data_IF_432373620963
#
_entry.id   IF_432373620963
#
_cell.length_a   1.000
_cell.length_b   1.000
_cell.length_c   1.000
_cell.angle_alpha   90.00
_cell.angle_beta   90.00
_cell.angle_gamma   90.00
#
_symmetry.space_group_name_H-M   'P 1'
#
loop_
_entity.id
_entity.type
_entity.pdbx_description
1 polymer ?
#
# COMPACT_ATOMS: atom_id res chain seq x y z
N UNK A 1 -42.88 26.73 17.66
CA UNK A 1 -42.67 25.63 16.48
C UNK A 1 -41.35 25.66 16.75
N UNK A 2 -40.60 25.03 18.35
CA UNK A 2 -39.16 24.85 18.16
C UNK A 2 -39.14 23.09 17.70
N UNK A 3 -38.03 22.72 16.93
CA UNK A 3 -37.84 21.83 16.20
C UNK A 3 -37.35 21.31 14.62
N UNK A 4 -37.85 22.71 14.08
CA UNK A 4 -37.59 22.75 12.54
C UNK A 4 -36.06 23.18 12.17
N UNK A 5 -35.29 23.22 12.83
CA UNK A 5 -34.23 23.86 12.49
C UNK A 5 -32.87 22.58 13.79
N UNK A 6 -32.57 21.53 12.78
CA UNK A 6 -31.48 20.87 13.29
C UNK A 6 -30.00 21.39 12.79
N UNK A 7 -28.79 21.33 13.45
CA UNK A 7 -27.82 21.01 12.75
C UNK A 7 -27.88 20.27 11.47
N UNK A 8 -27.17 20.35 10.13
CA UNK A 8 -26.67 19.11 9.49
C UNK A 8 -25.38 19.77 8.64
N UNK A 9 -24.86 19.26 9.16
CA UNK A 9 -22.88 19.56 8.61
C UNK A 9 -22.40 18.11 8.12
N UNK A 10 -21.32 18.14 7.57
CA UNK A 10 -20.77 16.96 6.59
C UNK A 10 -19.03 17.30 6.77
N UNK A 11 -18.11 17.22 7.40
CA UNK A 11 -17.19 17.29 7.88
C UNK A 11 -16.19 16.15 7.24
N UNK A 12 -15.47 16.63 6.07
CA UNK A 12 -14.56 15.80 4.89
C UNK A 12 -13.15 16.65 5.55
N UNK A 13 -12.05 15.05 5.53
CA UNK A 13 -10.66 15.70 6.37
C UNK A 13 -9.73 14.46 5.43
N UNK A 14 -8.97 14.25 5.14
CA UNK A 14 -7.71 13.14 5.39
C UNK A 14 -6.62 13.27 6.36
N UNK A 15 -7.09 13.80 7.21
CA UNK A 15 -6.33 13.79 8.74
C UNK A 15 -7.40 13.12 9.52
N UNK A 16 -6.15 12.01 10.05
CA UNK A 16 -7.02 11.48 11.83
C UNK A 16 -7.01 12.27 12.70
N UNK A 17 -6.11 13.27 12.90
CA UNK A 17 -6.30 13.64 14.03
C UNK A 17 -7.22 14.98 14.23
N UNK A 18 -7.40 15.62 12.82
CA UNK A 18 -8.47 16.53 12.68
C UNK A 18 -10.02 15.99 12.86
N UNK A 19 -10.06 14.82 12.35
CA UNK A 19 -11.04 13.95 12.41
C UNK A 19 -11.69 13.64 13.69
N UNK A 20 -10.46 13.11 14.51
CA UNK A 20 -11.04 12.55 15.88
C UNK A 20 -11.13 13.96 16.68
N UNK A 21 -10.76 15.08 16.74
CA UNK A 21 -10.51 16.41 17.75
C UNK A 21 -12.45 16.78 17.05
N UNK A 22 -12.44 16.79 15.79
CA UNK A 22 -14.02 17.11 15.03
C UNK A 22 -15.07 16.58 15.98
N UNK A 23 -14.93 15.05 15.87
CA UNK A 23 -15.46 14.06 16.16
C UNK A 23 -15.74 13.93 17.84
N UNK A 24 -14.82 13.80 18.68
CA UNK A 24 -15.32 14.18 20.54
C UNK A 24 -15.59 15.27 20.42
N UNK A 25 -15.20 16.41 19.58
CA UNK A 25 -16.21 17.99 19.88
C UNK A 25 -17.56 17.92 19.62
N UNK A 26 -18.12 17.24 18.67
CA UNK A 26 -19.57 17.03 18.44
C UNK A 26 -20.34 15.71 19.02
N UNK A 27 -19.67 15.04 19.10
CA UNK A 27 -20.21 13.66 20.18
C UNK A 27 -21.27 14.41 21.63
N UNK A 28 -21.89 14.90 21.24
CA UNK A 28 -22.67 15.63 22.75
C UNK A 28 -23.98 14.58 23.03
N UNK A 29 -24.65 14.44 21.87
CA UNK A 29 -25.89 13.62 21.84
C UNK A 29 -25.53 12.11 21.99
N UNK A 30 -26.29 11.41 22.60
CA UNK A 30 -26.55 9.66 23.09
C UNK A 30 -26.98 9.07 21.38
N UNK A 31 -26.04 7.95 21.55
CA UNK A 31 -25.97 7.28 20.16
C UNK A 31 -25.25 8.00 18.62
N UNK A 32 -24.15 8.17 19.33
CA UNK A 32 -22.54 8.75 18.15
C UNK A 32 -22.06 7.22 18.03
N UNK A 33 -22.08 7.22 17.32
CA UNK A 33 -21.23 6.23 16.19
C UNK A 33 -20.49 6.16 15.32
N UNK A 34 -19.23 5.51 15.39
CA UNK A 34 -17.95 5.98 14.08
C UNK A 34 -18.03 4.06 13.47
N UNK A 35 -18.04 3.88 11.83
CA UNK A 35 -18.07 3.18 11.42
C UNK A 35 -16.77 3.31 10.53
N UNK A 36 -16.08 2.25 10.56
CA UNK A 36 -14.55 2.28 10.18
C UNK A 36 -14.33 1.54 9.22
N UNK A 37 -14.26 1.31 7.63
CA UNK A 37 -14.11 1.01 6.86
C UNK A 37 -12.30 0.79 6.09
N UNK A 38 -12.24 -0.23 6.92
CA UNK A 38 -10.63 -0.27 6.77
C UNK A 38 -9.98 -0.77 5.40
N UNK A 39 -10.87 -1.14 4.57
CA UNK A 39 -10.32 -1.72 3.27
C UNK A 39 -10.50 -0.47 2.22
N UNK A 40 -11.24 0.45 2.82
CA UNK A 40 -11.29 1.50 1.81
C UNK A 40 -10.39 3.29 2.82
N UNK A 41 -10.01 2.43 3.64
CA UNK A 41 -9.10 3.23 4.46
C UNK A 41 -9.85 4.73 5.07
N UNK A 42 -10.97 4.42 5.53
CA UNK A 42 -12.17 5.44 5.69
C UNK A 42 -12.68 5.23 7.10
N UNK A 43 -13.12 6.16 7.42
CA UNK A 43 -14.37 6.42 8.84
C UNK A 43 -15.36 7.44 8.86
N UNK A 44 -16.23 6.78 9.00
CA UNK A 44 -17.60 7.76 9.02
C UNK A 44 -18.19 7.70 10.64
N UNK A 45 -18.08 9.08 11.35
CA UNK A 45 -18.78 9.46 12.49
C UNK A 45 -20.28 10.14 12.06
N UNK A 46 -20.59 9.76 12.71
CA UNK A 46 -22.51 9.88 12.35
C UNK A 46 -23.11 10.55 14.27
N UNK A 47 -23.04 11.71 14.01
CA UNK A 47 -23.31 12.57 15.57
C UNK A 47 -24.86 12.46 16.05
N UNK A 48 -26.01 12.43 15.10
CA UNK A 48 -27.07 12.05 15.20
C UNK A 48 -27.90 10.94 14.75
N UNK A 49 -27.50 9.76 15.16
CA UNK A 49 -27.28 8.45 14.57
C UNK A 49 -29.22 8.26 15.65
N UNK A 50 -28.59 8.36 16.90
CA UNK A 50 -29.61 7.93 18.12
C UNK A 50 -29.68 7.17 18.51
N UNK A 51 -30.53 6.20 18.87
CA UNK A 51 -30.77 5.05 19.01
C UNK A 51 -31.99 3.78 18.40
N UNK A 52 -31.89 2.31 18.63
CA UNK A 52 -33.02 2.13 17.97
C UNK A 52 -34.03 2.42 18.43
N UNK A 53 -34.74 2.75 20.03
CA UNK A 53 -35.80 3.25 20.67
C UNK A 53 -36.20 4.35 19.95
N UNK A 54 -35.24 5.21 19.73
CA UNK A 54 -35.18 6.71 19.75
C UNK A 54 -34.49 7.19 18.38
N UNK A 55 -34.76 7.18 17.07
CA UNK A 55 -33.67 6.84 15.72
C UNK A 55 -33.66 8.75 15.97
N UNK A 56 -32.11 8.53 15.15
CA UNK A 56 -32.19 10.17 15.08
C UNK A 56 -32.22 10.84 13.13
N UNK A 57 -31.39 11.68 13.06
CA UNK A 57 -31.37 11.48 11.61
C UNK A 57 -30.48 11.23 10.68
N UNK A 58 -29.51 11.07 11.14
CA UNK A 58 -27.95 10.66 10.60
C UNK A 58 -27.66 11.66 9.51
N UNK A 59 -28.04 12.86 9.55
CA UNK A 59 -27.38 14.03 8.51
C UNK A 59 -26.44 15.01 9.13
N UNK A 60 -25.82 14.64 10.46
CA UNK A 60 -24.97 15.44 10.72
C UNK A 60 -23.71 14.58 11.30
N UNK A 61 -22.77 14.65 10.13
CA UNK A 61 -20.98 13.62 9.91
C UNK A 61 -20.20 13.98 9.99
N UNK A 62 -18.96 12.82 10.10
CA UNK A 62 -17.46 13.45 10.32
C UNK A 62 -17.28 12.62 8.76
N UNK A 63 -16.31 12.50 8.32
CA UNK A 63 -16.30 11.72 7.04
C UNK A 63 -14.36 11.97 7.14
N UNK A 64 -13.15 10.83 7.33
CA UNK A 64 -11.93 10.88 7.05
C UNK A 64 -11.55 10.05 6.04
N UNK A 65 -11.36 10.00 4.88
CA UNK A 65 -10.53 8.80 3.86
C UNK A 65 -9.37 9.81 3.97
N UNK A 66 -8.54 8.69 4.33
CA UNK A 66 -6.96 8.61 3.87
C UNK A 66 -6.36 8.85 2.86
N UNK A 67 -4.91 9.67 2.50
CA UNK A 67 -5.00 9.94 1.17
C UNK A 67 -3.38 8.67 1.17
N UNK A 68 -3.84 7.92 0.05
CA UNK A 68 -2.17 7.36 -0.18
C UNK A 68 -1.77 7.84 -0.75
N UNK A 69 -0.32 7.41 -0.53
CA UNK A 69 1.03 8.14 -1.20
C UNK A 69 1.34 7.93 -2.48
N UNK A 70 2.26 8.83 -2.96
CA UNK A 70 2.72 8.89 -4.45
C UNK A 70 3.43 7.72 -5.08
N UNK A 71 4.63 6.95 -3.54
CA UNK A 71 5.02 6.23 -3.74
C UNK A 71 4.64 4.50 -3.69
N UNK A 72 3.94 4.87 -2.26
CA UNK A 72 2.67 3.55 -2.35
C UNK A 72 1.67 3.17 -3.50
N UNK A 73 1.47 4.10 -4.06
CA UNK A 73 1.01 4.35 -5.07
C UNK A 73 1.52 3.81 -6.84
N UNK A 74 2.80 4.18 -6.67
CA UNK A 74 3.22 3.49 -7.74
C UNK A 74 3.83 2.34 -7.44
N UNK A 75 4.64 1.94 -6.20
CA UNK A 75 4.88 0.43 -5.91
C UNK A 75 3.36 -0.21 -6.30
N UNK A 76 2.17 0.06 -6.10
CA UNK A 76 0.92 -1.25 -5.91
C UNK A 76 1.37 -1.23 -7.64
N UNK A 77 0.77 0.26 -8.37
CA UNK A 77 0.62 0.05 -9.67
C UNK A 77 1.81 -1.12 -10.85
N UNK A 78 3.12 -1.52 -9.84
CA UNK A 78 4.22 -2.19 -10.35
C UNK A 78 4.02 -3.77 -10.25
N UNK A 79 3.44 -3.69 -9.11
CA UNK A 79 2.97 -5.16 -8.78
C UNK A 79 2.84 -6.34 -10.13
N UNK A 80 3.71 -7.40 -10.10
CA UNK A 80 3.05 -8.17 -10.61
C UNK A 80 2.90 -7.97 -12.56
N UNK A 81 3.72 -6.84 -12.90
CA UNK A 81 3.30 -6.32 -13.70
C UNK A 81 4.52 -6.62 -14.95
N UNK A 82 4.68 -6.59 -16.47
CA UNK A 82 5.65 -6.91 -17.51
C UNK A 82 6.22 -5.84 -17.88
N UNK A 83 7.29 -5.38 -17.33
CA UNK A 83 8.03 -4.71 -18.00
C UNK A 83 8.72 -4.85 -18.93
N UNK A 84 8.93 -4.04 -20.19
CA UNK A 84 10.24 -3.77 -21.04
C UNK A 84 11.50 -3.68 -20.24
N UNK A 85 12.77 -3.72 -20.31
CA UNK A 85 13.34 -3.41 -19.96
C UNK A 85 14.25 -2.10 -19.57
N UNK A 86 13.76 -1.10 -20.56
CA UNK A 86 13.60 0.32 -20.81
C UNK A 86 12.89 0.66 -19.46
N UNK A 87 11.50 0.71 -19.51
CA UNK A 87 10.76 0.93 -18.65
C UNK A 87 11.30 0.45 -17.06
N UNK A 88 11.24 -0.28 -16.68
CA UNK A 88 11.52 -1.11 -15.44
C UNK A 88 13.25 0.04 -14.83
N UNK A 89 13.63 0.09 -15.89
CA UNK A 89 15.08 0.46 -15.32
C UNK A 89 14.68 2.36 -15.18
N UNK A 90 13.77 2.72 -15.62
CA UNK A 90 13.59 4.08 -15.69
C UNK A 90 12.45 4.18 -14.08
N UNK A 91 11.93 3.48 -13.89
CA UNK A 91 11.02 3.33 -12.96
C UNK A 91 12.28 2.97 -11.77
N UNK A 92 12.90 2.80 -11.69
CA UNK A 92 13.96 1.90 -10.69
C UNK A 92 14.56 3.74 -10.58
N UNK A 93 14.92 4.37 -11.72
CA UNK A 93 15.96 5.26 -11.45
C UNK A 93 14.88 6.56 -11.10
N UNK A 94 13.43 6.72 -11.29
CA UNK A 94 12.74 7.73 -10.44
C UNK A 94 12.26 7.33 -9.25
N UNK A 95 12.63 6.19 -8.61
CA UNK A 95 12.07 5.70 -7.13
C UNK A 95 13.38 5.20 -6.42
N UNK A 96 14.79 5.75 -6.82
CA UNK A 96 16.08 4.74 -6.52
C UNK A 96 15.99 5.69 -5.14
N UNK A 97 15.49 6.38 -4.51
CA UNK A 97 15.46 7.08 -2.95
C UNK A 97 14.97 6.09 -2.19
N UNK A 98 13.95 5.85 -2.97
CA UNK A 98 13.48 4.63 -1.95
C UNK A 98 13.75 3.09 -1.56
N UNK A 99 14.58 3.01 -2.99
CA UNK A 99 15.19 1.24 -3.04
C UNK A 99 16.22 0.83 -2.85
N UNK A 100 16.41 -0.04 -1.81
CA UNK A 100 17.77 -1.25 -1.37
C UNK A 100 17.43 -2.06 -2.54
N UNK A 101 18.75 -2.74 -3.31
CA UNK A 101 18.65 -3.40 -3.71
C UNK A 101 19.69 -4.58 -2.72
N UNK A 102 19.56 -5.98 -3.21
CA UNK A 102 20.26 -7.65 -2.99
C UNK A 102 20.08 -8.26 -4.32
N UNK A 103 21.50 -8.94 -3.81
CA UNK A 103 22.21 -10.13 -4.99
C UNK A 103 21.33 -11.82 -4.13
N UNK A 104 21.64 -12.77 -4.94
CA UNK A 104 21.12 -13.86 -4.43
C UNK A 104 21.13 -14.73 -3.40
N UNK A 105 22.18 -13.75 -3.01
CA UNK A 105 22.71 -14.28 -1.42
C UNK A 105 22.51 -13.55 -0.30
N UNK A 106 21.61 -12.25 -0.69
CA UNK A 106 21.22 -11.49 0.38
C UNK A 106 22.33 -9.98 0.59
N UNK A 107 23.03 -10.18 0.04
CA UNK A 107 23.89 -8.81 0.12
C UNK A 107 23.64 -7.53 -0.79
N UNK A 108 23.95 -6.82 0.08
CA UNK A 108 23.56 -5.24 -0.41
C UNK A 108 24.29 -4.74 -1.50
N UNK A 109 23.39 -4.37 -2.63
CA UNK A 109 24.44 -3.69 -4.11
C UNK A 109 24.02 -1.98 -3.88
N UNK A 110 25.10 -1.75 -4.15
CA UNK A 110 24.86 0.07 -4.73
C UNK A 110 23.72 0.10 -5.62
N UNK A 111 22.64 0.87 -5.59
CA UNK A 111 21.33 1.17 -5.60
C UNK A 111 21.84 1.25 -7.44
N UNK A 112 22.58 1.97 -8.17
CA UNK A 112 22.98 2.19 -9.42
C UNK A 112 23.57 1.33 -10.26
N UNK A 113 24.21 0.86 -9.16
CA UNK A 113 24.94 -0.66 -10.21
C UNK A 113 24.10 -1.66 -10.67
N UNK A 114 22.76 -1.74 -9.62
CA UNK A 114 22.15 -2.81 -9.46
C UNK A 114 20.70 -2.54 -10.99
N UNK A 115 20.61 -0.69 -10.57
CA UNK A 115 19.72 -0.12 -11.79
C UNK A 115 20.72 -0.20 -13.15
N UNK A 116 22.42 0.03 -13.36
CA UNK A 116 22.92 -0.44 -14.46
C UNK A 116 22.86 -1.38 -14.92
N UNK A 117 23.00 -2.61 -13.84
CA UNK A 117 22.78 -4.20 -14.78
C UNK A 117 21.57 -4.26 -14.84
N UNK A 118 20.14 -4.13 -14.81
CA UNK A 118 19.33 -3.94 -15.43
C UNK A 118 19.17 -3.69 -16.67
N UNK A 119 19.87 -2.29 -16.93
CA UNK A 119 19.61 -1.49 -18.23
C UNK A 119 21.13 -1.92 -19.21
N UNK A 120 21.42 -3.07 -18.60
CA UNK A 120 22.73 -3.87 -19.43
C UNK A 120 22.10 -5.65 -19.60
N UNK A 121 21.01 -5.78 -19.52
CA UNK A 121 20.07 -6.86 -19.50
C UNK A 121 19.97 -7.11 -21.14
N UNK A 122 20.87 -7.98 -21.87
CA UNK A 122 20.08 -8.27 -23.25
C UNK A 122 19.70 -9.77 -23.96
N UNK A 123 19.26 -9.54 -24.82
CA UNK A 123 18.28 -10.95 -25.15
C UNK A 123 19.33 -12.27 -25.39
N UNK A 124 20.90 -11.67 -25.86
CA UNK A 124 22.31 -12.56 -25.66
C UNK A 124 22.38 -13.19 -24.19
N UNK A 125 22.37 -12.10 -23.45
CA UNK A 125 22.54 -13.00 -21.97
C UNK A 125 21.31 -13.69 -21.29
N UNK A 126 19.91 -13.84 -22.17
CA UNK A 126 18.85 -14.20 -21.72
C UNK A 126 18.48 -15.58 -22.43
N UNK A 127 19.26 -15.97 -23.69
CA UNK A 127 19.08 -17.18 -24.52
C UNK A 127 19.59 -18.05 -24.06
N UNK A 128 18.79 -19.61 -23.89
CA UNK A 128 19.35 -20.78 -22.80
C UNK A 128 18.98 -21.27 -21.47
N UNK A 129 18.00 -20.26 -20.85
CA UNK A 129 17.47 -20.44 -20.08
C UNK A 129 16.19 -21.59 -20.33
N UNK A 130 15.78 -22.13 -20.96
CA UNK A 130 14.67 -23.21 -21.75
C UNK A 130 15.25 -24.27 -21.49
N UNK A 131 15.21 -25.08 -20.34
CA UNK A 131 14.43 -25.94 -20.32
C UNK A 131 14.70 -26.17 -18.21
N UNK A 132 13.41 -25.80 -17.86
CA UNK A 132 12.89 -26.46 -16.07
C UNK A 132 11.74 -25.63 -15.83
N UNK A 133 10.36 -27.23 -15.89
CA UNK A 133 9.28 -26.45 -15.54
C UNK A 133 8.88 -26.05 -14.09
N UNK A 134 8.50 -25.07 -13.80
CA UNK A 134 8.29 -24.10 -12.70
C UNK A 134 8.69 -24.57 -11.16
N UNK A 135 9.64 -24.30 -10.83
CA UNK A 135 10.12 -23.93 -9.72
C UNK A 135 10.82 -22.64 -9.17
N UNK A 136 10.76 -22.11 -7.95
CA UNK A 136 11.87 -21.15 -7.35
C UNK A 136 13.08 -21.31 -7.99
N UNK A 137 13.80 -22.77 -8.17
CA UNK A 137 15.27 -22.78 -8.62
C UNK A 137 15.07 -21.77 -10.27
N UNK A 138 14.26 -22.21 -11.06
CA UNK A 138 14.30 -21.91 -12.37
C UNK A 138 14.32 -20.56 -12.60
N UNK A 139 14.06 -19.61 -11.53
CA UNK A 139 14.16 -18.11 -11.74
C UNK A 139 15.40 -17.54 -11.22
N UNK A 140 16.21 -18.36 -10.19
CA UNK A 140 17.25 -18.37 -9.52
C UNK A 140 18.28 -18.56 -10.68
N UNK A 141 17.81 -19.69 -11.47
CA UNK A 141 19.40 -20.29 -12.71
C UNK A 141 19.29 -18.90 -13.67
N UNK A 142 17.83 -18.67 -13.95
CA UNK A 142 17.81 -17.28 -14.68
C UNK A 142 19.01 -16.38 -14.63
N UNK A 143 18.68 -15.79 -13.57
CA UNK A 143 19.64 -14.52 -12.89
C UNK A 143 21.07 -14.95 -12.79
N UNK A 144 21.23 -16.35 -12.70
CA UNK A 144 22.97 -16.46 -12.33
C UNK A 144 22.97 -16.52 -14.01
N UNK A 145 22.42 -17.55 -14.87
CA UNK A 145 22.96 -16.90 -15.91
C UNK A 145 22.89 -15.54 -16.79
N UNK A 146 22.42 -14.85 -16.32
CA UNK A 146 22.66 -13.93 -16.80
C UNK A 146 23.85 -12.83 -16.37
N UNK A 147 23.85 -13.73 -15.08
CA UNK A 147 25.01 -12.86 -14.21
C UNK A 147 26.15 -13.24 -14.87
N UNK A 148 26.73 -14.50 -14.95
CA UNK A 148 27.93 -15.31 -15.83
C UNK A 148 28.28 -15.11 -17.47
N UNK A 149 27.02 -14.33 -18.42
CA UNK A 149 27.05 -13.75 -19.55
C UNK A 149 27.54 -12.35 -19.31
N UNK A 150 26.45 -11.40 -18.56
CA UNK A 150 26.98 -9.91 -18.37
C UNK A 150 28.14 -8.95 -17.04
N UNK A 151 28.55 -10.23 -16.81
CA UNK A 151 29.23 -10.28 -15.70
C UNK A 151 29.25 -8.70 -14.54
N UNK A 152 27.84 -8.63 -13.93
CA UNK A 152 27.36 -8.04 -13.30
C UNK A 152 26.53 -8.44 -12.37
N UNK A 153 26.72 -8.23 -11.11
CA UNK A 153 26.10 -8.99 -10.08
C UNK A 153 24.75 -8.25 -10.15
N UNK A 154 23.27 -9.23 -10.74
CA UNK A 154 22.13 -8.90 -10.81
C UNK A 154 21.36 -8.74 -9.36
N UNK A 155 20.65 -7.40 -9.28
CA UNK A 155 19.65 -8.04 -8.20
C UNK A 155 18.92 -8.88 -8.05
N UNK A 156 18.40 -9.59 -7.36
CA UNK A 156 17.36 -10.95 -6.69
C UNK A 156 16.27 -10.36 -6.24
N UNK A 157 16.44 -9.17 -5.34
CA UNK A 157 15.45 -8.52 -4.85
C UNK A 157 15.34 -6.90 -4.63
N UNK A 158 14.91 -6.26 -4.15
CA UNK A 158 14.28 -5.32 -4.13
C UNK A 158 13.80 -4.79 -2.57
N UNK A 159 13.99 -3.90 -2.13
CA UNK A 159 13.40 -3.66 -0.40
C UNK A 159 12.84 -2.11 -1.20
N UNK A 160 11.92 -1.46 -0.90
CA UNK A 160 10.86 -0.33 -1.24
C UNK A 160 10.50 0.14 -0.07
N UNK A 161 11.27 1.08 0.53
CA UNK A 161 10.73 1.68 2.03
C UNK A 161 9.86 3.02 1.66
N UNK A 162 8.18 2.57 1.92
CA UNK A 162 7.73 4.24 1.66
C UNK A 162 6.52 4.30 2.96
N UNK A 163 5.94 5.20 3.33
CA UNK A 163 4.77 5.77 4.40
C UNK A 163 3.18 5.75 3.01
N UNK A 164 2.64 4.02 3.54
CA UNK A 164 1.63 4.08 2.81
C UNK A 164 0.39 4.88 2.96
N UNK A 165 -0.13 5.17 3.62
CA UNK A 165 -1.30 6.64 3.99
C UNK A 165 -0.35 7.59 4.46
N UNK A 166 -0.63 8.93 4.64
CA UNK A 166 -0.54 9.95 5.24
C UNK A 166 -1.14 9.55 6.71
N UNK A 167 -0.05 9.80 7.47
CA UNK A 167 -0.42 9.31 9.03
C UNK A 167 0.01 8.00 9.65
N UNK A 168 -0.12 7.03 8.52
CA UNK A 168 0.36 5.57 8.60
C UNK A 168 1.86 5.74 9.18
N UNK A 169 2.49 4.54 9.79
CA UNK A 169 4.32 4.22 9.61
C UNK A 169 4.73 3.63 8.50
N UNK A 170 5.52 4.22 7.98
CA UNK A 170 6.58 3.76 7.38
C UNK A 170 6.86 2.19 7.23
N UNK A 171 6.91 1.52 5.88
CA UNK A 171 7.22 0.23 5.61
C UNK A 171 8.31 0.02 4.51
N UNK A 172 8.88 -0.85 5.28
CA UNK A 172 9.95 -1.70 4.01
C UNK A 172 8.92 -3.50 3.65
N UNK A 173 9.18 -2.75 2.34
CA UNK A 173 8.56 -3.63 1.17
C UNK A 173 8.97 -4.34 0.52
N UNK A 174 9.04 -5.59 0.82
CA UNK A 174 10.36 -6.51 -0.15
C UNK A 174 9.43 -6.87 -1.50
N UNK A 175 10.27 -7.05 -2.68
CA UNK A 175 10.03 -7.00 -3.85
C UNK A 175 10.85 -8.45 -4.31
N UNK A 176 10.21 -9.12 -5.02
CA UNK A 176 10.57 -10.19 -5.86
C UNK A 176 11.34 -9.37 -7.68
N UNK A 177 12.48 -9.88 -7.62
CA UNK A 177 12.57 -9.77 -8.98
C UNK A 177 12.87 -10.59 -10.09
N UNK A 178 12.14 -10.38 -10.97
CA UNK A 178 12.21 -11.53 -12.01
C UNK A 178 12.53 -10.97 -13.60
N UNK A 179 13.41 -11.92 -14.46
CA UNK A 179 14.11 -11.50 -15.42
C UNK A 179 12.63 -13.12 -16.23
N UNK A 180 12.08 -12.67 -17.25
CA UNK A 180 11.31 -13.88 -17.84
C UNK A 180 11.94 -14.22 -19.45
N UNK A 181 12.24 -15.67 -20.07
CA UNK A 181 12.89 -15.33 -20.99
C UNK A 181 12.02 -16.09 -22.39
N UNK A 182 10.74 -16.78 -21.91
CA UNK A 182 10.41 -17.31 -23.01
C UNK A 182 9.88 -16.70 -24.64
N UNK A 183 10.26 -15.43 -24.93
CA UNK A 183 9.97 -14.57 -25.25
C UNK A 183 11.31 -14.01 -26.02
N UNK A 184 11.02 -13.87 -27.43
CA UNK A 184 12.64 -12.92 -28.45
C UNK A 184 12.67 -11.91 -27.32
N UNK A 185 12.43 -11.45 -26.34
CA UNK A 185 12.79 -9.99 -25.71
C UNK A 185 12.24 -10.31 -24.08
N UNK A 186 14.10 -10.02 -23.18
CA UNK A 186 13.75 -10.69 -21.60
C UNK A 186 12.59 -9.50 -21.36
N UNK A 187 11.43 -10.26 -20.43
CA UNK A 187 10.48 -9.53 -20.34
C UNK A 187 10.89 -9.33 -18.27
N UNK A 188 10.55 -8.28 -17.34
CA UNK A 188 11.27 -7.87 -15.93
C UNK A 188 9.93 -7.88 -15.12
N UNK A 189 10.25 -8.56 -13.94
CA UNK A 189 8.80 -8.18 -13.21
C UNK A 189 9.22 -7.67 -12.03
N UNK A 190 8.43 -6.87 -10.90
CA UNK A 190 8.89 -6.55 -10.10
C UNK A 190 7.46 -7.31 -9.16
N UNK A 191 7.99 -8.02 -8.18
CA UNK A 191 6.13 -8.56 -7.09
C UNK A 191 6.60 -8.39 -6.00
N UNK A 192 5.63 -7.71 -5.27
CA UNK A 192 5.47 -7.11 -3.59
C UNK A 192 5.36 -8.80 -2.96
N UNK A 193 5.79 -8.92 -2.13
CA UNK A 193 6.27 -10.23 -1.21
C UNK A 193 5.26 -10.10 -0.32
N UNK A 194 4.13 -11.14 -0.47
CA UNK A 194 2.96 -11.03 0.90
C UNK A 194 2.39 -9.91 1.01
N UNK A 195 1.93 -9.07 -0.48
CA UNK A 195 1.08 -8.20 -0.70
C UNK A 195 -0.40 -8.04 0.32
N UNK A 196 -1.31 -8.85 0.19
CA UNK A 196 -2.73 -9.34 0.97
C UNK A 196 -1.94 -9.32 2.44
N UNK A 197 -1.24 -9.37 3.31
CA UNK A 197 -0.73 -9.30 4.48
C UNK A 197 -0.14 -7.95 5.39
N UNK A 198 0.66 -7.25 3.91
CA UNK A 198 0.75 -6.00 4.14
C UNK A 198 0.00 -5.13 4.18
N UNK A 199 -1.57 -5.09 3.27
CA UNK A 199 -2.52 -4.82 3.46
C UNK A 199 -3.76 -4.83 4.41
N UNK A 200 -3.50 -5.94 5.11
CA UNK A 200 -3.95 -6.44 6.44
C UNK A 200 -3.30 -5.94 7.31
N UNK A 201 -1.91 -5.29 7.44
CA UNK A 201 -1.39 -4.66 8.68
C UNK A 201 -1.59 -3.27 8.74
N UNK A 202 -2.08 -2.59 7.36
CA UNK A 202 -2.28 -1.42 7.21
C UNK A 202 -3.66 -1.12 7.90
N UNK A 203 -4.50 -1.86 7.31
CA UNK A 203 -5.82 -1.92 7.60
C UNK A 203 -5.78 -1.79 9.40
N UNK A 204 -5.27 -3.03 9.64
CA UNK A 204 -5.68 -2.79 11.14
C UNK A 204 -4.85 -2.14 11.75
N UNK A 205 -3.48 -1.50 11.43
CA UNK A 205 -3.08 -0.06 12.31
C UNK A 205 -3.91 1.09 11.97
N UNK A 206 -4.48 1.16 10.81
CA UNK A 206 -5.88 2.41 10.55
C UNK A 206 -6.81 2.26 12.08
N UNK A 207 -7.04 1.06 11.50
CA UNK A 207 -8.87 0.41 12.80
C UNK A 207 -8.06 0.85 14.20
N UNK A 208 -7.22 0.44 14.13
CA UNK A 208 -6.68 0.40 16.04
C UNK A 208 -6.44 1.29 16.35
N UNK A 209 -5.25 2.74 15.54
CA UNK A 209 -5.76 4.25 15.62
C UNK A 209 -6.84 4.62 16.22
N UNK A 210 -7.61 4.89 15.09
CA UNK A 210 -9.53 4.74 15.30
C UNK A 210 -9.87 4.36 16.32
N UNK A 211 -10.21 3.33 17.02
CA UNK A 211 -10.54 2.53 18.30
C UNK A 211 -9.41 3.21 19.78
N UNK A 212 -8.11 3.31 19.58
CA UNK A 212 -7.92 4.20 20.64
C UNK A 212 -7.92 5.52 20.70
N UNK A 213 -8.29 6.39 19.93
CA UNK A 213 -8.43 7.35 19.38
C UNK A 213 -9.93 7.98 20.40
N UNK A 214 -10.50 6.92 20.12
CA UNK A 214 -11.87 7.09 20.78
C UNK A 214 -12.20 6.30 21.96
N UNK A 215 -11.70 5.87 22.42
CA UNK A 215 -11.73 4.49 23.52
C UNK A 215 -12.18 4.84 24.93
N UNK A 216 -11.79 6.38 25.46
CA UNK A 216 -12.25 6.76 26.03
C UNK A 216 -13.65 8.39 26.02
N UNK A 217 -13.82 8.32 24.47
CA UNK A 217 -14.91 8.74 24.27
C UNK A 217 -16.10 8.45 24.63
N UNK A 218 -17.36 8.92 24.29
CA UNK A 218 -18.94 8.74 24.31
C UNK A 218 -18.81 8.39 22.83
N UNK A 219 -18.00 7.91 22.00
CA UNK A 219 -18.32 7.54 20.40
C UNK A 219 -18.17 5.77 20.39
N UNK A 220 -19.12 5.14 20.01
CA UNK A 220 -19.17 3.62 19.74
C UNK A 220 -18.25 3.51 18.51
N UNK A 221 -17.55 2.64 18.67
CA UNK A 221 -16.98 2.38 17.36
C UNK A 221 -17.23 1.08 16.90
N UNK A 222 -17.34 0.80 15.53
CA UNK A 222 -18.02 -0.14 14.72
C UNK A 222 -16.59 -0.50 13.44
N UNK A 223 -16.72 -1.74 13.10
CA UNK A 223 -16.02 -1.96 11.92
C UNK A 223 -16.75 -2.13 10.80
N UNK A 224 -16.66 -1.55 9.63
CA UNK A 224 -18.22 -1.68 8.34
C UNK A 224 -18.29 -0.69 8.52
N UNK A 225 -19.72 -0.71 7.04
CA UNK A 225 -20.10 0.69 6.56
C UNK A 225 -21.99 0.24 7.19
N UNK A 226 -22.43 1.38 7.58
CA UNK A 226 -23.45 2.20 7.96
C UNK A 226 -24.32 2.22 6.86
N UNK A 227 -26.02 2.03 7.21
CA UNK A 227 -26.60 2.33 5.71
C UNK A 227 -28.06 2.65 6.80
N UNK A 228 -28.56 3.64 6.45
CA UNK A 228 -29.76 3.53 6.59
C UNK A 228 -31.23 3.52 5.97
#
# INVERSE_FOLDING_TARGET
QEGRFRFRGEMKTTSISDFVKYSIKNAIDEGVSCFIDADEMSAETIFNLGTIGKAGHADNTAIVKLKQTAPFTALLKMDGVKYRQKQLAEWLEDWHDYLMAFDADGNVLDIKQAISAVRRITIESTRSAEHENADFSAKRSVLENVEARSKDIMPATFQFTCTPYDELKERSIKLRYSVLTGDDIPVLVLRIIQLEKLEEQIAQEFRDMLCNEFNESKIETFIGKFSA
#
